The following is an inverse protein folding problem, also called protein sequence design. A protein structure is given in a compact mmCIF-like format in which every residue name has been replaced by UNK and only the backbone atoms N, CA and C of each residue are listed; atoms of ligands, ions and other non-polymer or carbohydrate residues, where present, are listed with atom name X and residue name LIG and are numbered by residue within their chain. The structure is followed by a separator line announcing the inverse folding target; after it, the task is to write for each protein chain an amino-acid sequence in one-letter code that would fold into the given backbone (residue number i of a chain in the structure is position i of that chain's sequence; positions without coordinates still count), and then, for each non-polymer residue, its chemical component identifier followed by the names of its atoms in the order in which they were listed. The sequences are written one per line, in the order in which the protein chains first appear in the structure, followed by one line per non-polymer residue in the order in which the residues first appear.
data_IF_394519239084
#
_entry.id   IF_394519239084
#
_cell.length_a   1.000
_cell.length_b   1.000
_cell.length_c   1.000
_cell.angle_alpha   90.00
_cell.angle_beta   90.00
_cell.angle_gamma   90.00
#
_symmetry.space_group_name_H-M   'P 1'
#
loop_
_entity.id
_entity.type
_entity.pdbx_description
1 polymer ?
#
# COMPACT_ATOMS: atom_id res chain seq x y z
N UNK A 1 10.98 -20.94 -9.70
CA UNK A 1 9.60 -19.88 -10.38
C UNK A 1 9.93 -18.52 -9.16
N UNK A 2 9.81 -17.94 -10.39
CA UNK A 2 9.77 -16.55 -9.82
C UNK A 2 8.46 -15.67 -9.94
N UNK A 3 7.77 -15.85 -8.13
CA UNK A 3 6.45 -15.43 -8.43
C UNK A 3 6.35 -13.68 -9.01
N UNK A 4 7.34 -12.96 -8.58
CA UNK A 4 7.41 -11.51 -8.62
C UNK A 4 6.48 -11.13 -7.31
N UNK A 5 6.03 -11.86 -6.17
CA UNK A 5 5.48 -11.04 -5.31
C UNK A 5 7.02 -10.55 -4.18
N UNK A 6 6.71 -9.83 -3.51
CA UNK A 6 8.00 -9.42 -2.58
C UNK A 6 7.58 -9.75 -1.01
N UNK A 7 7.32 -11.39 -1.08
CA UNK A 7 6.89 -11.78 0.26
C UNK A 7 6.84 -13.27 -0.24
N UNK A 8 7.05 -14.21 1.08
CA UNK A 8 6.85 -15.52 1.21
C UNK A 8 5.55 -15.93 1.27
N UNK A 9 4.92 -16.50 0.79
CA UNK A 9 3.84 -17.69 0.73
C UNK A 9 4.25 -19.12 1.42
N UNK A 10 4.06 -19.50 2.99
CA UNK A 10 4.47 -20.60 3.12
C UNK A 10 2.83 -20.95 3.78
N UNK A 11 2.50 -22.13 2.96
CA UNK A 11 1.60 -23.15 3.56
C UNK A 11 1.77 -24.53 2.47
N UNK A 12 0.81 -25.27 3.16
CA UNK A 12 0.57 -27.05 3.03
C UNK A 12 0.43 -27.20 1.06
N UNK A 13 1.25 -26.82 -0.04
CA UNK A 13 0.65 -26.47 -0.98
C UNK A 13 0.86 -28.33 -1.37
N UNK A 14 0.30 -29.05 -1.81
CA UNK A 14 -0.39 -30.06 -2.63
C UNK A 14 1.07 -30.02 -3.84
N UNK A 15 2.30 -30.85 -3.90
CA UNK A 15 2.82 -30.62 -4.88
C UNK A 15 2.88 -31.99 -6.20
N UNK A 16 3.38 -31.74 -7.39
CA UNK A 16 3.26 -32.76 -8.00
C UNK A 16 4.24 -33.83 -7.56
N UNK A 17 3.95 -35.13 -7.92
CA UNK A 17 4.72 -36.14 -7.85
C UNK A 17 6.73 -36.32 -8.05
N UNK A 18 6.76 -34.92 -8.99
CA UNK A 18 8.24 -34.44 -9.38
C UNK A 18 8.56 -33.51 -7.99
N UNK A 19 7.75 -32.99 -7.07
CA UNK A 19 8.43 -32.21 -5.98
C UNK A 19 8.45 -30.69 -6.38
N UNK A 20 8.73 -30.68 -7.75
CA UNK A 20 9.18 -29.37 -8.44
C UNK A 20 8.17 -28.13 -8.62
N UNK A 21 6.91 -28.52 -8.94
CA UNK A 21 5.69 -27.67 -9.40
C UNK A 21 4.61 -27.83 -8.31
N UNK A 22 3.85 -26.51 -7.57
CA UNK A 22 2.47 -26.61 -7.03
C UNK A 22 1.72 -27.22 -8.25
N UNK A 23 0.79 -28.18 -7.68
CA UNK A 23 -0.33 -28.73 -8.49
C UNK A 23 -1.53 -27.83 -8.56
N UNK A 24 -1.60 -26.23 -9.18
CA UNK A 24 -2.54 -25.37 -8.99
C UNK A 24 -4.06 -25.90 -9.23
N UNK A 25 -4.59 -27.04 -10.06
CA UNK A 25 -5.95 -27.58 -10.28
C UNK A 25 -6.10 -28.44 -9.11
N UNK A 26 -5.51 -28.28 -8.28
CA UNK A 26 -6.04 -29.05 -7.48
C UNK A 26 -6.88 -28.04 -6.08
N UNK A 27 -8.20 -29.02 -5.62
CA UNK A 27 -8.94 -28.00 -5.14
C UNK A 27 -8.28 -27.41 -3.80
N UNK A 28 -8.01 -27.93 -3.09
CA UNK A 28 -6.77 -27.55 -1.98
C UNK A 28 -6.16 -26.50 -2.38
N UNK A 29 -5.53 -26.80 -3.29
CA UNK A 29 -4.15 -25.38 -3.79
C UNK A 29 -4.85 -24.30 -3.86
N UNK A 30 -6.28 -24.42 -4.81
CA UNK A 30 -6.83 -23.08 -5.10
C UNK A 30 -7.70 -22.39 -3.67
N UNK A 31 -8.23 -23.02 -2.45
CA UNK A 31 -8.39 -22.93 -1.66
C UNK A 31 -7.56 -22.04 -0.60
N UNK A 32 -6.00 -22.28 -0.85
CA UNK A 32 -5.11 -21.69 0.16
C UNK A 32 -4.72 -20.42 -0.72
N UNK A 33 -4.93 -20.70 -2.28
CA UNK A 33 -4.65 -19.40 -2.85
C UNK A 33 -5.69 -18.36 -2.69
N UNK A 34 -7.37 -18.07 -2.62
CA UNK A 34 -8.18 -17.67 -2.55
C UNK A 34 -8.19 -17.40 -0.66
N UNK A 35 -7.53 -17.43 0.06
CA UNK A 35 -7.26 -17.14 1.44
C UNK A 35 -6.32 -15.67 1.48
N UNK A 36 -5.11 -16.26 0.52
CA UNK A 36 -4.24 -15.87 0.63
C UNK A 36 -4.47 -13.81 0.88
N UNK A 37 -5.30 -13.57 -0.24
CA UNK A 37 -5.47 -11.54 -0.24
C UNK A 37 -6.03 -11.31 1.09
N UNK A 38 -6.69 -12.44 2.33
CA UNK A 38 -7.44 -11.50 3.37
C UNK A 38 -5.81 -11.91 4.36
N UNK A 39 -5.49 -13.06 4.54
CA UNK A 39 -4.22 -13.17 5.32
C UNK A 39 -3.47 -11.81 5.02
N UNK A 40 -2.63 -11.89 3.55
CA UNK A 40 -2.09 -10.37 3.95
C UNK A 40 -2.31 -9.41 4.46
N UNK A 41 -3.71 -9.23 3.85
CA UNK A 41 -4.67 -7.55 4.25
C UNK A 41 -4.09 -7.61 5.95
N UNK A 42 -4.63 -8.75 6.65
CA UNK A 42 -4.76 -8.36 8.16
C UNK A 42 -3.26 -8.65 8.26
N UNK A 43 -2.30 -9.28 7.54
CA UNK A 43 -1.00 -8.88 8.30
C UNK A 43 0.03 -7.60 7.92
N UNK A 44 -0.70 -6.98 7.10
CA UNK A 44 -0.01 -5.82 6.45
C UNK A 44 -0.98 -4.78 7.64
N UNK A 45 -2.31 -4.95 7.79
CA UNK A 45 -1.99 -3.73 8.58
C UNK A 45 -1.82 -3.71 9.93
N UNK A 46 -1.65 -4.79 10.95
CA UNK A 46 -1.08 -5.36 11.51
C UNK A 46 0.53 -4.61 11.51
N UNK A 47 1.25 -4.69 10.18
CA UNK A 47 2.62 -4.21 10.15
C UNK A 47 2.67 -2.38 10.05
N UNK A 48 1.52 -2.11 9.27
CA UNK A 48 1.40 -0.49 9.27
C UNK A 48 0.50 0.34 9.99
N UNK A 49 -0.29 -0.34 11.15
CA UNK A 49 -0.70 0.36 12.15
C UNK A 49 -0.65 -0.09 13.60
N UNK A 50 0.47 -1.51 14.13
CA UNK A 50 0.50 -1.34 15.29
C UNK A 50 1.89 -0.78 15.42
N UNK A 51 2.70 -0.07 14.75
CA UNK A 51 3.85 0.32 15.03
C UNK A 51 3.17 2.10 15.39
N UNK A 52 2.33 2.49 16.85
CA UNK A 52 1.56 3.70 16.78
C UNK A 52 3.27 4.48 17.53
N UNK A 53 4.43 3.40 18.13
CA UNK A 53 5.35 4.56 18.61
C UNK A 53 6.58 4.75 17.35
N UNK A 54 6.54 3.94 16.33
CA UNK A 54 7.28 3.61 15.39
C UNK A 54 7.52 5.73 14.65
N UNK A 55 9.00 6.25 13.97
CA UNK A 55 8.71 7.18 13.78
C UNK A 55 8.15 7.08 12.17
N UNK A 56 6.99 7.84 12.04
CA UNK A 56 5.95 7.88 10.71
C UNK A 56 7.33 7.75 9.65
N UNK A 57 8.39 8.24 9.14
CA UNK A 57 9.13 7.86 8.29
C UNK A 57 9.62 6.60 7.73
N UNK A 58 9.26 5.62 9.33
CA UNK A 58 9.22 4.00 8.51
C UNK A 58 8.52 3.49 7.96
N UNK A 59 7.30 4.36 8.07
CA UNK A 59 5.85 3.87 7.26
C UNK A 59 5.68 3.55 5.96
N UNK A 60 6.60 4.24 4.85
CA UNK A 60 6.87 3.83 3.78
C UNK A 60 7.36 2.92 2.97
N UNK A 61 8.56 2.57 4.17
CA UNK A 61 8.92 1.11 3.38
C UNK A 61 8.52 -0.08 3.55
N UNK A 62 7.44 -0.10 4.78
CA UNK A 62 6.43 -0.70 4.58
C UNK A 62 5.16 -1.56 3.13
N UNK A 63 5.70 -0.42 2.60
CA UNK A 63 4.39 -1.01 1.31
C UNK A 63 5.12 -1.33 0.03
N UNK A 64 6.53 -1.52 -0.06
CA UNK A 64 7.33 -2.09 -0.45
C UNK A 64 6.67 -3.46 -0.23
N UNK A 65 5.91 -4.02 0.33
CA UNK A 65 5.46 -5.42 -0.06
C UNK A 65 4.12 -5.69 -0.03
N UNK A 66 3.65 -4.55 -0.95
CA UNK A 66 2.32 -4.21 -2.02
C UNK A 66 3.40 -5.26 -3.33
N UNK A 67 2.25 -5.98 -4.31
CA UNK A 67 2.68 -7.30 -4.68
C UNK A 67 2.31 -5.75 -6.57
N UNK A 68 3.14 -4.82 -6.40
CA UNK A 68 3.23 -3.79 -7.72
C UNK A 68 3.54 -4.23 -9.17
N UNK A 69 4.47 -5.26 -9.11
CA UNK A 69 4.61 -5.99 -10.14
C UNK A 69 3.39 -6.97 -10.82
N UNK A 70 3.25 -7.07 -12.21
CA UNK A 70 2.30 -8.19 -12.43
C UNK A 70 3.00 -9.88 -12.16
N UNK A 71 2.62 -11.27 -11.81
CA UNK A 71 2.46 -12.01 -11.80
C UNK A 71 3.24 -12.46 -13.00
N UNK A 72 4.07 -13.09 -13.36
CA UNK A 72 4.25 -14.14 -14.56
C UNK A 72 3.48 -15.27 -14.71
N UNK A 73 3.13 -15.69 -13.37
CA UNK A 73 2.37 -16.83 -13.44
C UNK A 73 0.98 -16.40 -13.30
N UNK A 74 0.38 -16.69 -14.22
CA UNK A 74 -1.17 -16.36 -14.51
C UNK A 74 -2.50 -17.07 -12.77
N UNK A 75 -1.76 -18.01 -12.18
CA UNK A 75 -2.51 -18.93 -11.73
C UNK A 75 -2.20 -18.01 -10.17
N UNK A 76 -1.53 -17.16 -10.21
CA UNK A 76 -0.88 -16.21 -9.01
C UNK A 76 -1.32 -14.72 -9.46
N UNK A 77 -2.44 -14.28 -10.45
CA UNK A 77 -2.76 -13.13 -10.56
C UNK A 77 -4.11 -12.54 -9.97
N UNK A 78 -4.86 -13.74 -9.47
CA UNK A 78 -5.93 -13.53 -8.82
C UNK A 78 -5.82 -13.34 -7.21
N UNK A 79 -4.29 -13.34 -7.13
CA UNK A 79 -3.92 -13.32 -5.51
C UNK A 79 -3.13 -12.12 -5.47
N UNK A 80 -2.41 -11.58 -6.21
CA UNK A 80 -2.07 -10.30 -6.49
C UNK A 80 -3.72 -9.07 -6.86
N UNK A 81 -4.28 -9.21 -7.81
CA UNK A 81 -5.71 -8.94 -7.75
C UNK A 81 -6.99 -8.57 -6.67
N UNK A 82 -6.42 -9.65 -5.95
CA UNK A 82 -7.71 -9.95 -4.72
C UNK A 82 -6.62 -9.16 -3.37
N UNK A 83 -5.72 -8.75 -3.33
CA UNK A 83 -4.50 -8.03 -2.30
C UNK A 83 -4.94 -6.74 -2.90
N UNK A 84 -4.90 -6.17 -4.27
CA UNK A 84 -5.05 -5.05 -4.64
C UNK A 84 -6.68 -4.36 -4.03
N UNK A 85 -7.29 -5.19 -4.47
CA UNK A 85 -8.87 -5.06 -4.40
C UNK A 85 -9.02 -4.54 -2.95
N UNK A 86 -8.57 -5.27 -1.61
CA UNK A 86 -8.53 -5.18 -0.35
C UNK A 86 -8.14 -3.92 0.66
N UNK A 87 -7.09 -3.69 -0.46
CA UNK A 87 -6.04 -2.49 -0.08
C UNK A 87 -6.83 -1.14 -0.49
N UNK A 88 -7.39 -1.25 -1.38
CA UNK A 88 -8.11 0.24 -1.88
C UNK A 88 -9.54 0.00 -1.26
N UNK A 89 -9.57 -0.40 -0.27
CA UNK A 89 -11.10 -0.30 0.61
C UNK A 89 -10.70 -0.03 2.16
N UNK A 90 -9.10 -0.32 2.26
CA UNK A 90 -8.91 -0.13 3.36
C UNK A 90 -8.19 1.25 3.80
N UNK A 91 -8.29 1.84 5.20
CA UNK A 91 -7.62 2.90 5.98
C UNK A 91 -6.24 2.10 6.51
N UNK A 92 -5.53 2.45 5.25
CA UNK A 92 -4.20 1.93 5.36
C UNK A 92 -2.86 3.18 4.98
N UNK A 93 -3.68 4.25 4.07
CA UNK A 93 -2.41 5.10 3.19
C UNK A 93 -2.59 6.26 4.46
N UNK A 94 -1.04 6.66 5.02
CA UNK A 94 -0.62 7.69 6.00
C UNK A 94 -1.09 8.98 5.40
N UNK A 95 -1.28 9.82 5.67
CA UNK A 95 -1.78 10.80 5.46
C UNK A 95 -0.88 12.07 6.57
N UNK A 96 -0.57 13.29 5.77
CA UNK A 96 0.14 14.18 6.94
C UNK A 96 -1.11 14.86 7.72
N UNK A 97 -0.32 14.59 9.14
CA UNK A 97 -1.15 15.07 10.15
C UNK A 97 -0.81 16.03 11.20
N UNK A 98 -1.23 17.33 11.19
CA UNK A 98 -0.27 18.63 12.00
C UNK A 98 -0.67 17.68 13.46
N UNK A 99 -1.04 16.74 13.70
CA UNK A 99 -1.44 16.21 15.05
C UNK A 99 -0.14 15.24 15.33
N UNK A 100 0.37 14.78 16.55
CA UNK A 100 1.02 13.76 17.02
C UNK A 100 0.43 12.19 16.08
N UNK A 101 -0.93 11.91 16.82
CA UNK A 101 -1.76 10.88 16.06
C UNK A 101 -1.23 10.98 14.85
N UNK A 102 -1.08 9.54 14.15
CA UNK A 102 -0.95 8.72 12.76
C UNK A 102 -2.56 8.42 12.02
N UNK A 103 -2.52 9.65 11.29
CA UNK A 103 -4.01 9.39 10.18
C UNK A 103 -3.92 8.44 9.38
N UNK A 104 -4.66 7.54 9.44
CA UNK A 104 -4.54 6.46 7.90
C UNK A 104 -6.35 7.00 7.06
N UNK A 105 -5.84 6.70 5.63
CA UNK A 105 -7.43 7.03 5.28
C UNK A 105 -7.07 5.79 3.96
N UNK A 106 -8.65 5.76 3.23
CA UNK A 106 -8.38 4.73 1.89
C UNK A 106 -7.76 5.89 1.10
N UNK A 107 -6.69 4.95 -0.28
CA UNK A 107 -6.45 5.33 -1.25
C UNK A 107 -7.39 6.04 -1.84
N UNK A 108 -8.70 5.72 -2.30
CA UNK A 108 -9.22 6.97 -2.97
C UNK A 108 -9.55 8.44 -2.25
N UNK A 109 -9.45 8.70 -0.62
CA UNK A 109 -9.71 9.66 -0.42
C UNK A 109 -8.17 10.38 -0.18
N UNK A 110 -7.00 10.14 -0.78
CA UNK A 110 -5.60 10.47 -0.68
C UNK A 110 -5.60 11.29 -1.75
N UNK A 111 -5.00 12.21 -1.85
CA UNK A 111 -4.47 12.75 -3.07
C UNK A 111 -2.44 13.24 -2.52
N UNK A 112 -2.04 13.07 -3.36
CA UNK A 112 -0.27 13.28 -3.53
C UNK A 112 0.01 14.66 -4.34
N UNK A 113 0.65 15.15 -3.49
CA UNK A 113 0.64 16.76 -4.03
C UNK A 113 2.03 16.71 -4.32
N UNK A 114 2.43 17.40 -5.37
CA UNK A 114 3.59 17.66 -6.22
C UNK A 114 4.90 17.78 -5.36
N UNK A 115 6.48 17.45 -5.27
CA UNK A 115 6.90 17.76 -4.32
C UNK A 115 7.40 19.12 -4.56
N UNK A 116 7.17 20.79 -6.12
CA UNK A 116 7.20 21.50 -5.42
C UNK A 116 6.58 22.16 -4.48
N UNK A 117 5.08 21.87 -4.51
CA UNK A 117 3.93 22.10 -3.56
C UNK A 117 4.55 21.93 -2.05
N UNK A 118 5.15 21.68 -1.67
CA UNK A 118 5.63 20.90 -0.64
C UNK A 118 6.30 22.13 -0.02
N UNK A 119 7.47 22.81 -0.92
CA UNK A 119 8.71 23.88 -0.85
C UNK A 119 7.91 25.21 -0.21
N UNK A 120 6.44 25.71 -0.61
CA UNK A 120 5.63 26.31 -0.70
C UNK A 120 4.81 25.88 0.38
N UNK A 121 3.90 24.97 0.94
CA UNK A 121 3.72 24.90 2.21
C UNK A 121 4.79 24.90 3.55
N UNK A 122 6.17 24.79 3.33
CA UNK A 122 6.73 24.70 4.29
C UNK A 122 7.38 26.42 4.05
N UNK A 123 7.38 26.79 3.61
CA UNK A 123 7.62 28.58 3.89
C UNK A 123 6.17 29.01 4.10
N UNK A 124 4.85 28.62 3.57
CA UNK A 124 4.02 29.44 4.61
C UNK A 124 3.73 29.03 5.97
N UNK A 125 4.27 27.91 6.45
CA UNK A 125 4.40 27.82 7.95
C UNK A 125 5.40 28.06 8.27
N UNK A 126 7.13 28.52 8.07
CA UNK A 126 7.59 29.22 8.67
C UNK A 126 6.99 30.51 8.15
N UNK A 127 6.10 30.96 7.52
CA UNK A 127 5.28 32.23 7.39
C UNK A 127 4.20 32.53 8.58
N UNK A 128 3.74 31.68 9.85
CA UNK A 128 2.77 31.40 10.31
C UNK A 128 1.48 30.92 9.84
N UNK A 129 1.10 30.13 8.82
CA UNK A 129 0.01 30.24 8.40
C UNK A 129 -0.34 28.59 8.82
N UNK A 130 -1.88 28.99 9.00
CA UNK A 130 -2.23 27.83 9.94
C UNK A 130 -2.91 26.57 9.12
N UNK A 131 -1.91 25.73 8.56
CA UNK A 131 -1.98 24.63 7.31
C UNK A 131 -3.19 23.22 8.01
N UNK A 132 -3.71 23.66 9.07
CA UNK A 132 -5.04 22.62 9.53
C UNK A 132 -6.06 22.56 8.92
N UNK A 133 -6.59 23.36 7.90
CA UNK A 133 -7.36 23.09 6.87
C UNK A 133 -7.05 22.54 5.70
N UNK A 134 -6.19 22.12 5.12
CA UNK A 134 -5.59 21.41 4.04
C UNK A 134 -6.47 20.18 3.90
N UNK A 135 -7.07 19.60 4.65
CA UNK A 135 -7.44 18.56 4.47
C UNK A 135 -9.34 18.62 4.93
N UNK A 136 -9.68 19.84 4.57
CA UNK A 136 -11.38 20.23 4.96
C UNK A 136 -12.06 19.52 3.89
N UNK A 137 -12.05 19.29 2.59
CA UNK A 137 -12.63 19.39 1.59
C UNK A 137 -13.07 17.98 1.23
N UNK A 138 -12.52 17.20 2.37
CA UNK A 138 -12.64 15.06 1.84
C UNK A 138 -11.79 14.36 1.12
N UNK A 139 -10.44 15.28 0.60
CA UNK A 139 -9.13 14.73 0.19
C UNK A 139 -8.37 15.22 1.08
N UNK A 140 -7.59 13.71 1.70
CA UNK A 140 -6.53 13.77 2.43
C UNK A 140 -5.42 14.13 2.01
N UNK A 141 -4.01 14.99 2.28
CA UNK A 141 -3.11 14.87 1.79
C UNK A 141 -2.16 13.38 2.90
N UNK A 142 -1.47 12.73 0.94
CA UNK A 142 -0.31 12.11 1.07
C UNK A 142 0.83 12.71 2.25
N UNK A 143 1.39 11.81 3.21
CA UNK A 143 2.48 11.58 4.31
C UNK A 143 3.39 12.28 3.42
N UNK A 144 4.35 13.73 3.66
CA UNK A 144 5.19 13.82 2.58
C UNK A 144 6.68 12.93 2.42
N UNK A 145 6.51 11.70 3.94
CA UNK A 145 7.51 10.83 3.55
C UNK A 145 7.27 9.53 2.61
N UNK A 146 6.03 9.90 1.77
CA UNK A 146 5.97 9.25 0.59
C UNK A 146 6.64 10.20 -0.86
N UNK A 147 6.82 11.20 -0.87
CA UNK A 147 7.18 11.89 -2.25
C UNK A 147 8.78 11.86 -2.21
N UNK A 148 9.10 10.81 -2.79
CA UNK A 148 9.93 9.91 -3.02
C UNK A 148 9.74 9.00 -4.51
N UNK A 149 10.52 9.24 -5.42
CA UNK A 149 10.66 8.25 -6.74
C UNK A 149 10.21 7.03 -7.04
N UNK A 150 11.02 6.49 -5.58
CA UNK A 150 10.75 5.22 -5.36
C UNK A 150 9.63 4.36 -4.90
N UNK A 151 8.11 5.75 -4.53
CA UNK A 151 7.08 4.92 -4.08
C UNK A 151 6.28 5.12 -5.07
N UNK A 152 6.57 5.99 -6.16
CA UNK A 152 5.53 5.93 -7.53
C UNK A 152 4.87 5.42 -7.65
N UNK A 153 5.39 3.59 -8.07
CA UNK A 153 4.67 2.66 -8.61
C UNK A 153 3.62 2.05 -7.35
N UNK A 154 4.04 2.29 -6.29
CA UNK A 154 3.29 1.88 -4.89
C UNK A 154 1.69 3.09 -4.71
N UNK A 155 2.59 4.25 -5.09
CA UNK A 155 1.16 5.11 -5.06
C UNK A 155 0.16 4.42 -6.95
N UNK A 156 0.81 4.13 -7.45
CA UNK A 156 0.02 3.82 -8.87
C UNK A 156 -0.73 2.65 -8.48
N UNK A 157 0.32 1.60 -7.86
CA UNK A 157 -0.41 0.55 -7.61
C UNK A 157 -2.02 0.92 -6.63
N UNK A 158 -2.08 1.90 -5.94
CA UNK A 158 -3.07 2.47 -4.63
C UNK A 158 -3.83 3.23 -5.43
N UNK A 159 -3.64 3.24 -6.74
CA UNK A 159 -4.54 4.46 -7.51
C UNK A 159 -4.89 5.86 -7.10
N UNK A 160 -4.10 6.25 -5.95
CA UNK A 160 -3.51 7.16 -5.51
C UNK A 160 -3.49 8.85 -6.81
N UNK A 161 -4.36 9.18 -6.37
CA UNK A 161 -4.46 10.41 -8.08
C UNK A 161 -3.18 11.46 -7.68
N UNK A 162 -2.43 11.62 -8.57
CA UNK A 162 -1.72 13.24 -8.00
C UNK A 162 -2.74 13.88 -8.13
N UNK A 163 -2.15 15.30 -7.85
CA UNK A 163 -3.13 16.64 -7.73
C UNK A 163 -2.66 17.59 -9.08
N UNK A 164 -2.86 17.14 -10.16
CA UNK A 164 -3.28 17.74 -11.04
C UNK A 164 -4.31 19.26 -11.57
N UNK A 165 -3.35 20.46 -11.87
CA UNK A 165 -3.88 20.81 -12.18
C UNK A 165 -5.06 20.84 -13.78
N UNK A 166 -6.29 21.18 -13.36
CA UNK A 166 -7.53 21.40 -14.46
C UNK A 166 -6.83 21.36 -16.01
#
# INVERSE_FOLDING_TARGET
MVTNFPFIIQADFLLASSREAILFDSPWNKGILECIPSAFMNAFVALVKSRTDAPAMTIPSMFHYLPVSPSMIPLLEPVRSGIKDKVLVEDIVPCESHTPQKMFCKPCEVAWLKPAFWDILVKARESGVDLKNLSTHGTYILSSHFDKSAYNSVLTFLDVKSVSHE
#
